data_IF_072926389496
#
_entry.id   IF_072926389496
#
_cell.length_a   1.000
_cell.length_b   1.000
_cell.length_c   1.000
_cell.angle_alpha   90.00
_cell.angle_beta   90.00
_cell.angle_gamma   90.00
#
_symmetry.space_group_name_H-M   'P 1'
#
loop_
_entity.id
_entity.type
_entity.pdbx_description
1 polymer ?
#
# COMPACT_ATOMS: atom_id res chain seq x y z
N UNK A 1 -13.70 -6.43 -13.84
CA UNK A 1 -13.99 -8.13 -13.62
C UNK A 1 -13.91 -7.82 -11.66
N UNK A 2 -14.96 -8.66 -10.92
CA UNK A 2 -14.85 -8.60 -9.15
C UNK A 2 -13.88 -9.03 -9.06
N UNK A 3 -13.14 -8.49 -7.64
CA UNK A 3 -12.54 -9.33 -6.80
C UNK A 3 -12.91 -10.55 -6.44
N UNK A 4 -12.42 -11.78 -5.91
CA UNK A 4 -12.75 -13.24 -5.14
C UNK A 4 -13.18 -12.57 -4.01
N UNK A 5 -13.93 -13.82 -3.49
CA UNK A 5 -14.09 -14.00 -2.16
C UNK A 5 -12.76 -13.57 -0.96
N UNK A 6 -12.26 -14.48 -1.62
CA UNK A 6 -10.74 -14.35 -0.68
C UNK A 6 -10.41 -12.91 -0.73
N UNK A 7 -10.18 -12.27 -1.78
CA UNK A 7 -9.47 -10.89 -1.65
C UNK A 7 -10.66 -9.75 -0.84
N UNK A 8 -12.05 -9.97 -0.89
CA UNK A 8 -12.98 -9.43 -0.40
C UNK A 8 -12.59 -9.48 1.18
N UNK A 9 -12.54 -10.86 1.69
CA UNK A 9 -12.34 -11.26 2.63
C UNK A 9 -11.41 -11.28 3.41
N UNK A 10 -10.05 -10.88 2.85
CA UNK A 10 -8.92 -10.18 3.28
C UNK A 10 -8.84 -8.65 3.76
N UNK A 11 -9.46 -8.17 2.81
CA UNK A 11 -10.13 -6.43 2.73
C UNK A 11 -10.86 -6.29 4.01
N UNK A 12 -11.87 -6.77 4.26
CA UNK A 12 -12.74 -6.94 5.17
C UNK A 12 -11.88 -6.77 6.57
N UNK A 13 -11.21 -8.10 7.18
CA UNK A 13 -11.11 -9.18 7.77
C UNK A 13 -9.11 -8.93 7.79
N UNK A 14 -8.60 -7.90 7.78
CA UNK A 14 -7.17 -7.88 7.16
C UNK A 14 -6.76 -8.46 8.93
N UNK A 15 -5.49 -9.60 8.40
CA UNK A 15 -4.60 -10.13 9.45
C UNK A 15 -2.47 -9.52 9.36
N UNK A 16 -2.97 -9.76 11.10
CA UNK A 16 -1.61 -9.04 10.94
C UNK A 16 -1.19 -7.76 10.91
N UNK A 17 -2.44 -6.72 11.28
CA UNK A 17 -2.22 -5.22 10.54
C UNK A 17 -1.41 -4.41 12.09
N UNK A 18 -0.66 -3.90 12.15
CA UNK A 18 0.21 -3.60 13.33
C UNK A 18 1.71 -3.17 12.90
N UNK A 19 2.51 -2.51 13.69
CA UNK A 19 3.81 -2.45 13.92
C UNK A 19 4.08 -3.44 14.98
N UNK A 20 5.48 -3.67 14.95
CA UNK A 20 6.57 -4.69 15.74
C UNK A 20 7.60 -3.44 16.08
N UNK A 21 7.17 -3.03 17.19
CA UNK A 21 8.39 -2.19 17.33
C UNK A 21 9.64 -2.86 17.89
N UNK A 22 9.56 -3.85 18.20
CA UNK A 22 11.39 -4.90 18.54
C UNK A 22 11.67 -5.52 17.02
N UNK A 23 10.71 -4.97 15.89
CA UNK A 23 11.30 -5.88 14.70
C UNK A 23 12.45 -6.08 14.48
N UNK A 24 13.14 -7.80 13.90
CA UNK A 24 14.24 -7.91 13.82
C UNK A 24 14.34 -6.99 12.43
N UNK A 25 13.84 -6.57 11.46
CA UNK A 25 13.72 -6.32 9.94
C UNK A 25 12.28 -5.64 9.73
N UNK A 26 12.65 -4.65 8.59
CA UNK A 26 11.59 -3.75 8.36
C UNK A 26 12.40 -3.17 6.56
N UNK A 27 10.95 -3.53 5.91
CA UNK A 27 11.10 -3.65 4.45
C UNK A 27 9.88 -2.76 4.14
N UNK A 28 10.09 -1.63 3.23
CA UNK A 28 9.02 -0.47 3.16
C UNK A 28 9.55 -0.21 1.34
N UNK A 29 8.68 -0.47 0.77
CA UNK A 29 8.40 -0.38 -0.62
C UNK A 29 7.17 0.58 -0.98
N UNK A 30 7.01 1.54 -1.95
CA UNK A 30 5.96 2.42 -2.13
C UNK A 30 5.87 2.24 -4.05
N UNK A 31 4.54 3.00 -4.53
CA UNK A 31 4.49 2.54 -5.86
C UNK A 31 3.77 4.02 -5.94
N UNK A 32 5.18 4.84 -7.01
CA UNK A 32 5.04 6.29 -7.03
C UNK A 32 3.98 6.65 -7.92
N UNK A 33 3.53 5.78 -8.91
CA UNK A 33 2.55 5.85 -10.50
C UNK A 33 0.66 5.46 -8.86
N UNK A 34 0.84 4.77 -7.81
CA UNK A 34 -0.65 4.70 -7.57
C UNK A 34 -0.63 5.34 -6.10
N UNK A 35 0.52 5.54 -5.79
CA UNK A 35 0.54 6.26 -3.95
C UNK A 35 0.69 4.84 -3.41
N UNK A 36 -0.04 3.54 -3.37
CA UNK A 36 0.38 2.70 -2.67
C UNK A 36 1.53 2.61 -1.87
N UNK A 37 1.47 2.36 -0.98
CA UNK A 37 2.55 1.98 0.22
C UNK A 37 2.52 0.81 1.31
N UNK A 38 3.54 -0.14 1.24
CA UNK A 38 3.49 -1.06 1.86
C UNK A 38 4.29 -1.50 2.49
N UNK A 39 4.68 -0.74 4.43
CA UNK A 39 5.62 -1.85 4.77
C UNK A 39 5.51 -2.82 5.84
N UNK A 40 6.36 -4.05 5.74
CA UNK A 40 6.49 -4.95 6.62
C UNK A 40 7.34 -4.74 8.09
N UNK A 41 7.35 -5.37 9.03
CA UNK A 41 7.69 -5.98 10.23
C UNK A 41 7.50 -7.43 10.27
N UNK A 42 9.05 -7.55 10.59
CA UNK A 42 9.69 -9.25 10.46
C UNK A 42 10.18 -9.52 12.39
N UNK A 43 9.78 -10.09 12.93
CA UNK A 43 10.52 -10.66 14.05
C UNK A 43 10.99 -12.40 13.52
N UNK A 44 12.53 -12.16 13.95
CA UNK A 44 13.23 -13.45 13.58
C UNK A 44 13.65 -14.41 14.98
N UNK A 45 13.14 -15.51 14.69
CA UNK A 45 13.57 -16.84 16.09
C UNK A 45 14.00 -18.18 14.90
N UNK A 46 15.01 -18.55 15.67
CA UNK A 46 15.54 -20.02 14.93
C UNK A 46 15.24 -20.34 13.32
N UNK A 47 16.08 -19.31 12.53
CA UNK A 47 15.85 -18.75 11.25
C UNK A 47 14.21 -19.24 11.13
N UNK A 48 13.25 -18.37 11.47
CA UNK A 48 11.86 -18.57 11.11
C UNK A 48 11.50 -17.39 11.59
N UNK A 49 10.16 -16.84 10.51
CA UNK A 49 9.22 -15.78 10.64
C UNK A 49 8.29 -15.97 12.05
N UNK A 50 8.84 -15.84 13.26
CA UNK A 50 8.26 -15.77 14.18
C UNK A 50 6.56 -14.84 14.40
N UNK A 51 7.03 -13.84 13.57
CA UNK A 51 6.18 -12.70 13.46
C UNK A 51 6.36 -11.74 12.84
N UNK A 52 4.85 -11.80 11.74
CA UNK A 52 4.77 -10.45 10.57
C UNK A 52 3.92 -9.45 10.49
N UNK A 53 4.38 -8.10 11.33
CA UNK A 53 3.03 -7.28 10.71
C UNK A 53 3.30 -6.59 9.50
N UNK A 54 2.47 -5.61 9.01
CA UNK A 54 2.23 -4.85 8.41
C UNK A 54 1.07 -3.55 8.26
N UNK A 55 1.76 -2.39 7.74
CA UNK A 55 0.73 -1.50 7.40
C UNK A 55 1.08 -1.13 6.27
N UNK A 56 -0.25 -0.67 5.70
CA UNK A 56 -0.57 -0.45 4.17
C UNK A 56 -0.97 0.60 4.06
N UNK A 57 -0.61 1.67 2.79
CA UNK A 57 -1.48 2.92 2.66
C UNK A 57 -1.63 2.43 1.19
N UNK A 58 -3.29 2.62 0.62
CA UNK A 58 -3.18 2.16 -0.51
C UNK A 58 -4.40 1.50 -0.59
N UNK A 59 -4.84 1.30 -1.58
CA UNK A 59 -6.60 0.25 -2.36
C UNK A 59 -6.58 -0.34 -1.62
N UNK A 60 -7.96 -1.15 -1.77
CA UNK A 60 -8.64 -2.62 -1.10
C UNK A 60 -7.37 -3.79 -1.25
N UNK A 61 -6.91 -3.19 -2.65
CA UNK A 61 -6.17 -5.23 -3.15
C UNK A 61 -5.00 -4.93 -2.56
N UNK A 62 -4.11 -3.78 -1.77
CA UNK A 62 -3.29 -3.55 -1.36
C UNK A 62 -3.19 -3.93 0.05
N UNK A 63 -4.32 -3.92 0.62
CA UNK A 63 -4.58 -4.24 1.74
C UNK A 63 -4.74 -5.42 2.24
N UNK A 64 -5.24 -6.39 0.81
CA UNK A 64 -6.07 -7.67 0.85
C UNK A 64 -4.30 -8.71 0.72
N UNK A 65 -3.87 -8.16 -0.31
CA UNK A 65 -2.31 -8.49 -0.51
C UNK A 65 -1.79 -8.16 0.49
N UNK A 66 -1.27 -7.20 1.58
CA UNK A 66 -0.42 -7.44 3.03
C UNK A 66 -1.23 -8.56 3.41
N UNK A 67 -2.38 -8.47 3.51
CA UNK A 67 -2.67 -9.39 4.76
C UNK A 67 -2.59 -10.95 4.30
N UNK A 68 -2.95 -10.92 3.16
CA UNK A 68 -2.66 -12.44 2.57
C UNK A 68 -0.68 -12.97 2.46
N UNK A 69 0.28 -11.97 2.34
CA UNK A 69 1.90 -12.08 2.29
C UNK A 69 1.54 -12.09 4.16
N UNK A 70 1.45 -11.21 4.56
CA UNK A 70 1.50 -11.50 5.99
C UNK A 70 1.34 -13.02 6.68
N UNK A 71 0.21 -13.78 6.51
CA UNK A 71 0.08 -15.21 6.70
C UNK A 71 0.97 -15.99 6.36
N UNK A 72 1.30 -16.11 4.43
CA UNK A 72 1.90 -16.87 3.88
C UNK A 72 3.29 -17.12 4.40
N UNK A 73 3.69 -15.79 5.32
CA UNK A 73 5.27 -15.58 5.58
C UNK A 73 5.47 -16.09 6.96
N UNK A 74 4.57 -15.80 7.61
CA UNK A 74 4.25 -16.01 9.28
C UNK A 74 4.88 -17.66 9.78
N UNK A 75 5.99 -18.02 10.47
CA UNK A 75 6.06 -19.13 10.77
C UNK A 75 6.82 -19.92 10.00
N UNK A 76 7.14 -19.26 8.22
CA UNK A 76 8.06 -19.92 7.18
C UNK A 76 9.45 -19.65 7.65
N UNK A 77 10.46 -20.24 7.23
CA UNK A 77 11.72 -20.06 7.34
C UNK A 77 12.33 -18.93 6.36
N UNK A 78 13.16 -18.44 6.52
CA UNK A 78 13.56 -17.16 5.75
C UNK A 78 13.74 -17.75 4.39
N UNK A 79 14.16 -18.60 4.29
CA UNK A 79 14.71 -19.11 2.69
C UNK A 79 13.24 -19.58 2.08
N UNK A 80 12.41 -20.38 2.90
CA UNK A 80 10.74 -20.33 2.26
C UNK A 80 10.21 -18.99 2.52
N UNK A 81 10.35 -17.86 2.91
CA UNK A 81 9.90 -16.34 3.09
C UNK A 81 10.09 -15.58 1.57
N UNK A 82 11.46 -15.44 1.05
CA UNK A 82 11.87 -15.37 0.39
C UNK A 82 11.69 -15.92 -0.86
N UNK A 83 10.73 -17.47 -1.00
CA UNK A 83 10.22 -18.03 -2.18
C UNK A 83 9.15 -17.68 -2.45
N UNK A 84 8.39 -16.48 -1.60
CA UNK A 84 7.07 -16.47 -2.16
C UNK A 84 7.22 -15.05 -2.78
N UNK A 85 7.13 -15.49 -4.21
CA UNK A 85 6.69 -14.27 -5.73
C UNK A 85 4.88 -13.97 -5.36
N UNK A 86 5.36 -13.01 -6.16
CA UNK A 86 3.74 -12.07 -6.30
C UNK A 86 2.79 -12.96 -6.98
N UNK A 87 3.38 -13.98 -8.29
CA UNK A 87 2.08 -14.62 -8.96
C UNK A 87 1.49 -15.84 -7.63
N UNK A 88 2.66 -16.51 -6.77
CA UNK A 88 2.04 -16.80 -5.35
C UNK A 88 1.34 -16.92 -4.78
N UNK A 89 1.23 -15.19 -4.51
CA UNK A 89 0.40 -14.27 -4.21
C UNK A 89 -1.22 -13.99 -4.37
N UNK A 90 -0.97 -14.00 -5.73
CA UNK A 90 -2.10 -13.43 -6.47
C UNK A 90 -2.86 -14.71 -6.63
N UNK A 91 -1.93 -16.35 -6.63
CA UNK A 91 -3.17 -17.44 -6.96
C UNK A 91 -3.64 -17.75 -5.87
N UNK A 92 -2.89 -17.14 -4.79
CA UNK A 92 -3.23 -18.06 -3.14
C UNK A 92 -4.49 -16.81 -2.49
N UNK A 93 -4.85 -15.24 -3.64
CA UNK A 93 -6.34 -15.09 -3.34
C UNK A 93 -7.08 -14.90 -4.07
N UNK A 94 -6.88 -16.09 -5.03
CA UNK A 94 -8.03 -16.92 -6.28
C UNK A 94 -7.80 -15.99 -7.54
N UNK A 95 -6.69 -15.12 -7.49
CA UNK A 95 -6.59 -14.02 -9.01
C UNK A 95 -6.32 -12.87 -8.21
N UNK A 96 -5.98 -12.10 -9.09
CA UNK A 96 -6.75 -10.55 -8.92
C UNK A 96 -6.73 -9.46 -10.43
N UNK A 97 -7.19 -9.04 -10.09
CA UNK A 97 -7.95 -8.17 -11.73
C UNK A 97 -6.14 -7.38 -12.39
N UNK A 98 -6.14 -7.61 -13.71
CA UNK A 98 -4.75 -6.89 -14.16
C UNK A 98 -3.90 -6.14 -14.21
N UNK A 99 -5.23 -5.03 -13.49
CA UNK A 99 -4.78 -3.76 -13.51
C UNK A 99 -4.16 -3.59 -11.15
N UNK A 100 -4.50 -4.58 -11.01
CA UNK A 100 -4.33 -4.55 -9.48
C UNK A 100 -3.04 -5.68 -9.41
N UNK A 101 -2.33 -6.31 -10.69
CA UNK A 101 -1.10 -7.38 -10.59
C UNK A 101 0.10 -6.48 -9.51
N UNK A 102 0.25 -5.44 -9.74
CA UNK A 102 1.35 -4.17 -9.48
C UNK A 102 1.18 -4.77 -7.75
N UNK A 103 0.08 -4.65 -7.03
CA UNK A 103 -0.05 -4.84 -5.51
C UNK A 103 0.59 -5.91 -5.48
N UNK A 104 0.73 -7.02 -5.86
CA UNK A 104 1.28 -8.42 -5.08
C UNK A 104 2.28 -8.46 -5.16
N UNK A 105 3.24 -7.11 -6.39
CA UNK A 105 4.68 -7.34 -6.72
C UNK A 105 5.16 -6.36 -5.27
N UNK A 106 4.47 -5.54 -4.87
CA UNK A 106 4.67 -4.71 -3.82
C UNK A 106 4.55 -5.56 -2.40
N UNK A 107 3.77 -6.45 -2.42
CA UNK A 107 3.43 -7.30 -1.43
C UNK A 107 4.76 -8.01 -0.77
N UNK A 108 5.19 -8.80 -2.11
CA UNK A 108 6.32 -9.76 -2.11
C UNK A 108 7.33 -8.89 -1.92
N UNK A 109 7.69 -7.42 -2.60
CA UNK A 109 8.62 -6.98 -2.69
C UNK A 109 9.01 -6.12 -0.97
N UNK A 110 7.94 -5.59 -0.43
CA UNK A 110 8.36 -5.08 0.83
C UNK A 110 8.49 -6.03 2.12
N UNK A 111 7.86 -8.18 1.68
CA UNK A 111 8.53 -8.81 2.68
C UNK A 111 10.06 -9.10 2.49
N UNK A 112 10.27 -9.22 1.02
CA UNK A 112 11.93 -9.37 0.92
C UNK A 112 12.68 -7.97 1.25
N UNK A 113 12.33 -6.56 1.07
CA UNK A 113 13.25 -5.62 1.90
C UNK A 113 13.58 -6.12 3.38
N UNK A 114 12.47 -6.51 4.08
CA UNK A 114 12.32 -6.61 5.48
C UNK A 114 13.31 -7.74 5.81
N UNK A 115 13.55 -9.02 5.33
CA UNK A 115 13.96 -9.93 5.60
C UNK A 115 15.70 -9.55 4.95
N UNK A 116 15.98 -8.48 3.85
CA UNK A 116 17.28 -8.11 3.10
C UNK A 116 18.02 -7.35 4.31
N UNK A 117 16.97 -6.23 4.81
CA UNK A 117 17.05 -5.48 6.59
C UNK A 117 17.43 -6.04 7.12
N UNK A 118 17.11 -7.27 8.36
CA UNK A 118 17.16 -7.94 8.89
C UNK A 118 18.38 -8.60 8.39
N UNK A 119 18.99 -9.30 7.41
CA UNK A 119 20.24 -9.94 6.99
C UNK A 119 21.45 -9.26 7.08
N UNK A 120 21.06 -7.69 6.66
CA UNK A 120 22.04 -6.53 6.43
C UNK A 120 22.38 -6.46 8.09
N UNK A 121 21.52 -6.31 9.06
CA UNK A 121 21.66 -6.13 10.30
C UNK A 121 22.61 -6.70 11.00
N UNK A 122 22.17 -8.58 10.81
CA UNK A 122 22.85 -9.33 11.69
C UNK A 122 24.42 -9.46 10.63
N UNK A 123 24.85 -8.66 9.63
CA UNK A 123 26.03 -8.01 8.97
C UNK A 123 26.81 -6.41 9.92
N UNK A 124 25.86 -6.11 10.65
CA UNK A 124 26.24 -4.70 11.04
C UNK A 124 25.99 -3.35 10.58
N UNK A 125 24.80 -3.77 9.64
CA UNK A 125 24.38 -2.51 9.05
C UNK A 125 23.12 -1.91 9.71
N UNK A 126 23.12 -0.73 9.78
CA UNK A 126 22.14 0.29 10.76
C UNK A 126 21.12 -0.17 10.71
N UNK A 127 19.90 -0.73 11.68
CA UNK A 127 18.51 -0.79 11.75
C UNK A 127 17.91 0.47 10.59
N UNK A 128 17.12 -0.18 9.84
CA UNK A 128 15.87 0.72 8.72
C UNK A 128 14.89 1.10 9.81
N UNK A 129 15.12 2.38 9.79
CA UNK A 129 13.19 2.79 10.29
C UNK A 129 12.26 2.95 8.96
N UNK A 130 11.02 2.52 9.32
CA UNK A 130 9.87 2.85 8.27
C UNK A 130 9.49 3.81 8.63
N UNK A 131 9.96 4.94 7.08
CA UNK A 131 9.35 5.92 7.14
C UNK A 131 8.01 5.96 7.27
N UNK A 132 7.66 7.20 8.06
CA UNK A 132 6.00 7.25 8.28
C UNK A 132 5.25 7.52 7.42
N UNK A 133 4.09 6.72 7.50
CA UNK A 133 3.05 6.64 6.19
C UNK A 133 2.08 7.97 6.55
N UNK A 134 2.99 9.44 6.93
CA UNK A 134 2.05 10.19 6.49
C UNK A 134 1.37 10.51 4.86
N UNK A 135 0.45 10.98 4.87
CA UNK A 135 -0.34 11.38 3.88
C UNK A 135 1.07 12.31 2.79
N UNK A 136 1.11 11.25 1.63
CA UNK A 136 1.75 11.35 0.66
C UNK A 136 2.46 13.43 0.62
N UNK A 137 3.34 13.67 1.01
CA UNK A 137 4.07 14.84 0.07
C UNK A 137 4.03 14.65 -1.12
N UNK A 138 2.87 14.60 -1.88
CA UNK A 138 2.72 15.30 -2.98
C UNK A 138 3.58 16.44 -3.55
N UNK A 139 4.59 16.00 -3.74
CA UNK A 139 5.32 17.34 -4.80
C UNK A 139 4.74 17.10 -5.83
N UNK A 140 3.40 17.46 -6.00
CA UNK A 140 2.59 17.66 -7.41
C UNK A 140 1.06 17.37 -7.22
N UNK A 141 -0.01 18.23 -7.28
CA UNK A 141 -0.87 17.69 -6.86
C UNK A 141 -1.70 16.65 -7.70
N UNK A 142 -1.99 15.24 -6.99
CA UNK A 142 -2.88 14.19 -7.68
C UNK A 142 -4.34 14.54 -7.48
N UNK A 143 -4.70 13.77 -8.82
CA UNK A 143 -6.22 13.65 -8.72
C UNK A 143 -6.70 13.17 -7.72
N UNK A 144 -7.71 13.60 -7.26
CA UNK A 144 -8.33 12.84 -5.62
C UNK A 144 -9.42 12.14 -6.21
N UNK A 145 -9.49 11.72 -7.38
CA UNK A 145 -10.69 10.48 -8.19
C UNK A 145 -9.92 9.48 -8.41
N UNK A 146 -8.53 9.35 -8.69
CA UNK A 146 -7.48 8.04 -9.72
C UNK A 146 -6.34 8.17 -9.08
N UNK A 147 -5.80 9.41 -8.71
CA UNK A 147 -4.09 9.24 -8.06
C UNK A 147 -3.24 9.53 -9.07
N UNK A 148 -3.69 9.76 -10.40
CA UNK A 148 -2.74 9.96 -11.43
C UNK A 148 -2.38 11.90 -10.81
N UNK A 149 -1.01 11.76 -11.35
CA UNK A 149 -0.53 13.29 -11.01
C UNK A 149 -0.92 13.87 -11.68
N UNK A 150 -1.59 15.40 -11.55
CA UNK A 150 -1.69 16.33 -11.90
C UNK A 150 -0.20 17.56 -12.22
N UNK A 151 -0.36 17.29 -13.56
CA UNK A 151 0.86 18.19 -13.94
C UNK A 151 0.42 19.97 -13.86
N UNK A 152 0.68 21.01 -13.33
CA UNK A 152 0.06 22.35 -13.25
C UNK A 152 -0.76 22.94 -14.10
N UNK A 153 -0.55 22.52 -15.25
CA UNK A 153 -1.71 22.98 -16.25
C UNK A 153 -3.30 22.28 -16.63
N UNK A 154 -3.78 20.84 -15.02
CA UNK A 154 -4.37 20.10 -15.30
C UNK A 154 -5.10 19.82 -14.48
N UNK A 155 -4.63 21.26 -13.24
CA UNK A 155 -5.70 21.38 -11.97
C UNK A 155 -7.41 21.75 -12.42
N UNK A 156 -7.64 21.50 -13.51
CA UNK A 156 -9.43 22.22 -13.83
C UNK A 156 -9.68 20.64 -14.66
N UNK A 157 -8.63 19.75 -15.08
CA UNK A 157 -9.46 18.30 -15.65
C UNK A 157 -8.21 17.24 -15.60
N UNK A 158 -8.54 16.36 -15.10
CA UNK A 158 -7.65 14.97 -15.37
C UNK A 158 -8.25 14.28 -16.54
N UNK A 159 -7.12 14.51 -17.20
CA UNK A 159 -7.03 13.41 -18.54
C UNK A 159 -7.26 11.94 -18.43
N UNK A 160 -6.22 11.57 -16.80
CA UNK A 160 -6.77 10.10 -16.95
C UNK A 160 -8.24 9.61 -16.45
N UNK A 161 -8.79 9.88 -15.74
CA UNK A 161 -10.43 10.05 -15.30
C UNK A 161 -11.09 10.87 -15.90
N UNK A 162 -11.17 11.82 -16.72
CA UNK A 162 -11.71 12.79 -17.68
C UNK A 162 -12.85 13.46 -16.76
N UNK A 163 -12.05 13.76 -15.56
CA UNK A 163 -13.18 14.69 -14.36
C UNK A 163 -12.58 16.28 -14.84
N UNK A 164 -13.64 17.01 -14.75
CA UNK A 164 -13.23 18.72 -14.84
C UNK A 164 -13.05 18.62 -13.32
N UNK A 165 -12.26 19.88 -12.92
CA UNK A 165 -12.51 19.73 -11.07
C UNK A 165 -13.00 21.58 -11.10
N UNK A 166 -12.97 22.00 -9.83
CA UNK A 166 -12.99 23.04 -9.26
C UNK A 166 -12.59 23.25 -7.88
N UNK A 167 -12.01 24.42 -7.22
CA UNK A 167 -11.21 24.82 -5.94
C UNK A 167 -12.05 24.87 -5.53
N UNK A 168 -12.56 24.48 -3.98
CA UNK A 168 -13.14 24.53 -2.68
C UNK A 168 -12.70 25.65 -2.58
N UNK A 169 -13.77 26.74 -2.39
CA UNK A 169 -13.79 28.31 -1.40
C UNK A 169 -13.71 28.14 -0.23
N UNK A 170 -13.55 27.12 0.70
CA UNK A 170 -13.66 27.26 1.78
C UNK A 170 -12.14 26.05 2.53
N UNK A 171 -11.34 25.38 1.58
CA UNK A 171 -10.14 24.91 1.53
C UNK A 171 -9.09 24.96 0.83
N UNK A 172 -9.67 25.71 -0.55
CA UNK A 172 -8.63 25.20 -1.41
C UNK A 172 -8.30 23.87 -2.39
N UNK A 173 -8.47 23.14 -1.96
CA UNK A 173 -8.50 21.37 -2.42
C UNK A 173 -9.74 21.70 -3.52
N UNK A 174 -9.02 20.57 -4.65
CA UNK A 174 -9.81 20.71 -5.70
C UNK A 174 -10.48 19.40 -5.62
N UNK A 175 -11.77 19.95 -6.21
CA UNK A 175 -13.22 18.63 -5.92
C UNK A 175 -13.82 18.57 -7.53
N UNK A 176 -14.26 17.32 -7.76
CA UNK A 176 -15.29 17.21 -8.95
C UNK A 176 -16.34 18.48 -9.53
N UNK A 177 -16.09 19.05 -10.17
CA UNK A 177 -17.34 19.79 -10.77
C UNK A 177 -18.53 19.37 -10.69
N UNK A 178 -19.25 20.05 -9.57
CA UNK A 178 -21.03 19.56 -9.27
C UNK A 178 -20.99 18.61 -8.53
N UNK A 179 -19.87 18.17 -7.62
CA UNK A 179 -20.01 17.67 -6.32
C UNK A 179 -20.90 18.34 -5.37
N UNK A 180 -21.60 17.52 -4.44
CA UNK A 180 -22.36 18.78 -3.69
C UNK A 180 -21.58 18.87 -2.44
N UNK A 181 -20.46 18.10 -1.84
CA UNK A 181 -19.56 18.46 -0.92
C UNK A 181 -18.48 18.27 -1.20
N UNK A 182 -17.47 19.26 -0.66
CA UNK A 182 -15.76 19.05 -0.99
C UNK A 182 -15.13 17.55 -0.67
N UNK A 183 -14.18 16.91 -1.49
CA UNK A 183 -13.54 15.93 -0.98
C UNK A 183 -12.77 16.03 0.63
N UNK A 184 -12.27 17.21 0.39
CA UNK A 184 -11.13 16.98 1.06
C UNK A 184 -11.71 17.87 2.59
N UNK A 185 -12.95 18.78 2.74
CA UNK A 185 -13.15 19.16 4.28
C UNK A 185 -14.44 19.04 4.11
N UNK A 186 -15.26 18.24 3.43
CA UNK A 186 -16.38 17.97 3.85
C UNK A 186 -17.99 19.27 3.59
N UNK A 187 -17.50 20.32 3.62
CA UNK A 187 -17.85 21.14 3.06
C UNK A 187 -18.92 21.26 1.99
N UNK A 188 -20.50 21.88 1.93
CA UNK A 188 -21.23 21.96 0.77
C UNK A 188 -20.25 22.60 -0.46
N UNK A 189 -20.24 22.12 -1.58
CA UNK A 189 -20.00 22.89 -2.42
C UNK A 189 -21.60 23.95 -3.01
N UNK A 190 -21.85 25.14 -2.97
CA UNK A 190 -22.88 25.65 -3.32
C UNK A 190 -23.19 25.37 -4.70
N UNK A 191 -24.61 25.77 -5.10
CA UNK A 191 -25.20 25.75 -6.09
C UNK A 191 -24.81 26.58 -7.42
#
# INVERSE_FOLDING_TARGET
MMYTDKVMEHFANPRNVGVLEDADGVGQVGNPVCGDMMTFYIKVKDDRLEDVKFQTFGCGAAIAVSSMVSEMAKGRTIDEALAITNDSVAEELGGLPKNKMHCSNLGADALHEAIHDYQGRRKGAPPREAKPMDAHEHEGEACPYCDSSLEHADKVFCRACRIEFEECPACGGVTKKGDRACVHCGKPLGE
#
